data_IF_618944770906
#
_entry.id   IF_618944770906
#
_cell.length_a   1.000
_cell.length_b   1.000
_cell.length_c   1.000
_cell.angle_alpha   90.00
_cell.angle_beta   90.00
_cell.angle_gamma   90.00
#
_symmetry.space_group_name_H-M   'P 1'
#
loop_
_entity.id
_entity.type
_entity.pdbx_description
1 polymer ?
#
# COMPACT_ATOMS: atom_id res chain seq x y z
N UNK A 1 -2.87 -47.62 -12.46
CA UNK A 1 -4.04 -46.46 -12.62
C UNK A 1 -3.83 -45.10 -11.80
N UNK A 2 -4.17 -44.32 -12.59
CA UNK A 2 -4.38 -42.64 -12.17
C UNK A 2 -5.48 -42.85 -11.53
N UNK A 3 -6.19 -41.43 -10.45
CA UNK A 3 -5.19 -40.31 -10.34
C UNK A 3 -6.19 -39.44 -9.17
N UNK A 4 -5.45 -39.09 -8.57
CA UNK A 4 -6.19 -38.33 -7.56
C UNK A 4 -7.25 -36.98 -7.39
N UNK A 5 -8.25 -36.79 -7.21
CA UNK A 5 -9.29 -35.67 -7.92
C UNK A 5 -9.32 -35.08 -6.55
N UNK A 6 -8.47 -33.92 -6.89
CA UNK A 6 -8.73 -32.46 -6.15
C UNK A 6 -9.34 -31.53 -6.43
N UNK A 7 -10.88 -31.24 -6.16
CA UNK A 7 -11.26 -30.31 -6.67
C UNK A 7 -10.67 -29.02 -6.14
N UNK A 8 -10.48 -27.76 -7.23
CA UNK A 8 -9.86 -26.87 -7.10
C UNK A 8 -11.45 -25.78 -6.50
N UNK A 9 -11.23 -25.10 -5.53
CA UNK A 9 -12.38 -23.95 -5.43
C UNK A 9 -12.20 -22.50 -5.88
N UNK A 10 -12.75 -22.21 -7.03
CA UNK A 10 -12.25 -21.20 -7.95
C UNK A 10 -12.01 -19.65 -6.54
N UNK A 11 -10.88 -19.04 -6.83
CA UNK A 11 -10.01 -17.94 -5.85
C UNK A 11 -9.93 -17.04 -6.97
N UNK A 12 -10.99 -16.11 -6.60
CA UNK A 12 -10.91 -15.15 -7.53
C UNK A 12 -9.99 -14.21 -7.27
N UNK A 13 -8.65 -14.06 -8.42
CA UNK A 13 -7.68 -13.14 -8.29
C UNK A 13 -7.81 -11.82 -8.01
N UNK A 14 -7.84 -11.04 -6.93
CA UNK A 14 -8.02 -9.66 -7.20
C UNK A 14 -6.68 -9.50 -7.30
N UNK A 15 -6.81 -8.25 -8.40
CA UNK A 15 -5.38 -7.48 -8.73
C UNK A 15 -4.75 -6.88 -7.58
N UNK A 16 -3.67 -6.23 -7.12
CA UNK A 16 -2.99 -5.82 -5.68
C UNK A 16 -2.92 -4.20 -6.44
N UNK A 17 -3.66 -3.32 -5.92
CA UNK A 17 -4.15 -2.08 -5.87
C UNK A 17 -2.91 -1.63 -6.22
N UNK A 18 -2.23 -0.78 -7.08
CA UNK A 18 -0.76 0.17 -7.29
C UNK A 18 -1.27 1.03 -6.65
N UNK A 19 0.11 1.76 -6.05
CA UNK A 19 -0.45 3.71 -5.56
C UNK A 19 0.19 4.22 -7.26
N UNK A 20 -0.32 4.73 -7.77
CA UNK A 20 0.25 5.66 -9.22
C UNK A 20 1.25 7.02 -8.46
N UNK A 21 0.60 7.76 -7.24
CA UNK A 21 1.11 8.41 -6.40
C UNK A 21 2.66 8.08 -5.69
N UNK A 22 3.47 9.19 -5.76
CA UNK A 22 4.90 9.03 -5.39
C UNK A 22 4.38 9.02 -3.53
N UNK A 23 5.21 8.30 -2.90
CA UNK A 23 5.45 8.62 -1.98
C UNK A 23 5.98 9.87 -0.83
N UNK A 24 5.07 10.66 0.04
CA UNK A 24 5.64 11.73 0.21
C UNK A 24 6.98 11.31 1.15
N UNK A 25 7.71 11.68 0.52
CA UNK A 25 9.28 11.93 1.62
C UNK A 25 9.15 12.61 2.96
N UNK A 26 10.08 11.73 4.09
CA UNK A 26 9.94 12.16 5.35
C UNK A 26 10.60 14.16 5.05
N UNK A 27 11.05 14.51 4.05
CA UNK A 27 11.86 15.93 4.68
C UNK A 27 10.70 16.82 3.86
N UNK A 28 10.11 16.40 2.57
CA UNK A 28 8.86 17.56 2.17
C UNK A 28 7.76 18.13 2.74
N UNK A 29 7.53 19.27 2.45
CA UNK A 29 6.49 19.57 3.12
C UNK A 29 4.85 19.02 3.01
N UNK A 30 4.42 18.90 4.44
CA UNK A 30 3.17 18.08 4.50
C UNK A 30 2.14 18.26 4.22
N UNK A 31 1.46 18.20 3.16
CA UNK A 31 0.33 17.64 2.28
C UNK A 31 -0.81 18.65 3.14
N UNK A 32 -1.05 18.77 4.33
CA UNK A 32 -1.66 19.26 5.26
C UNK A 32 -2.06 20.98 5.42
N UNK A 33 -0.95 21.42 4.47
CA UNK A 33 -1.01 22.74 4.46
C UNK A 33 0.17 23.44 6.04
N UNK A 34 0.81 22.60 6.97
CA UNK A 34 0.90 23.30 8.11
C UNK A 34 1.83 23.99 7.38
N UNK A 35 2.90 24.03 6.68
CA UNK A 35 4.20 24.53 6.68
C UNK A 35 5.11 23.72 6.88
N UNK A 36 5.05 23.02 7.75
CA UNK A 36 6.14 21.72 8.66
C UNK A 36 6.35 21.06 7.26
N UNK A 37 7.64 19.71 7.59
CA UNK A 37 8.10 19.06 6.72
C UNK A 37 7.28 17.81 7.69
N UNK A 38 7.49 16.88 6.86
CA UNK A 38 6.34 15.75 6.80
C UNK A 38 6.43 14.71 8.23
N UNK A 39 7.50 14.61 8.11
CA UNK A 39 8.34 13.92 9.52
C UNK A 39 7.92 14.82 10.73
N UNK A 40 7.61 15.87 10.77
CA UNK A 40 7.45 16.80 11.90
C UNK A 40 5.60 17.43 11.86
N UNK A 41 4.99 16.85 11.13
CA UNK A 41 3.71 16.35 10.95
C UNK A 41 3.32 15.25 11.25
N UNK A 42 2.48 14.83 9.85
CA UNK A 42 1.89 13.54 9.81
C UNK A 42 2.76 12.41 9.92
N UNK A 43 4.19 12.47 9.16
CA UNK A 43 5.18 11.81 9.49
C UNK A 43 5.82 11.29 10.51
N UNK A 44 5.47 12.42 11.58
CA UNK A 44 5.92 12.40 12.93
C UNK A 44 6.05 10.67 13.50
N UNK A 45 6.96 9.94 13.54
CA UNK A 45 7.06 8.54 14.28
C UNK A 45 6.89 9.44 15.26
N UNK A 46 6.22 8.54 16.76
CA UNK A 46 5.98 9.15 18.32
C UNK A 46 7.38 8.67 18.61
#
# INVERSE_FOLDING_TARGET
RAAGLRSQGEQRVVDPIRRDQPRVGRNDPCPCGSGKKYKQCHGKKG
#
